data_IF_809755014866
#
_entry.id   IF_809755014866
#
_cell.length_a   1.000
_cell.length_b   1.000
_cell.length_c   1.000
_cell.angle_alpha   90.00
_cell.angle_beta   90.00
_cell.angle_gamma   90.00
#
_symmetry.space_group_name_H-M   'P 1'
#
loop_
_entity.id
_entity.type
_entity.pdbx_description
1 polymer ?
#
# COMPACT_ATOMS: atom_id res chain seq x y z
N UNK A 1 -9.46 2.48 8.55
CA UNK A 1 -9.98 2.87 9.59
C UNK A 1 -9.27 3.33 10.73
N UNK A 2 -8.26 2.45 11.85
CA UNK A 2 -7.42 3.12 12.73
C UNK A 2 -6.40 3.86 12.16
N UNK A 3 -5.54 3.39 10.94
CA UNK A 3 -4.78 4.90 10.59
C UNK A 3 -4.97 5.72 9.99
N UNK A 4 -6.05 5.76 9.26
CA UNK A 4 -6.78 6.68 9.14
C UNK A 4 -6.99 8.33 9.98
N UNK A 5 -7.72 7.40 11.30
CA UNK A 5 -8.15 7.98 12.68
C UNK A 5 -6.79 8.73 13.42
N UNK A 6 -5.87 7.70 13.40
CA UNK A 6 -4.67 7.69 13.84
C UNK A 6 -3.46 9.03 13.18
N UNK A 7 -3.55 9.12 12.13
CA UNK A 7 -3.31 10.46 11.12
C UNK A 7 -3.97 11.73 11.22
N UNK A 8 -5.53 10.91 11.36
CA UNK A 8 -5.92 12.75 11.17
C UNK A 8 -5.67 13.15 13.07
N UNK A 9 -6.06 12.07 13.72
CA UNK A 9 -5.28 13.25 14.89
C UNK A 9 -3.90 13.55 14.90
N UNK A 10 -2.88 13.25 14.72
CA UNK A 10 -1.60 13.61 14.66
C UNK A 10 -1.78 14.97 14.04
N UNK A 11 -2.63 14.50 12.85
CA UNK A 11 -3.04 16.39 11.87
C UNK A 11 -3.49 16.93 12.37
N UNK A 12 -4.47 17.19 13.36
CA UNK A 12 -5.13 17.69 14.00
C UNK A 12 -3.93 18.67 15.05
N UNK A 13 -3.14 17.98 15.45
CA UNK A 13 -2.11 18.06 16.67
C UNK A 13 -0.82 18.59 16.35
N UNK A 14 -0.40 18.56 15.20
CA UNK A 14 0.50 19.39 14.33
C UNK A 14 -0.19 20.53 13.37
N UNK A 15 -1.52 20.42 13.42
CA UNK A 15 -1.90 22.08 13.10
C UNK A 15 -2.01 22.06 11.38
N UNK A 16 -1.85 20.17 10.76
CA UNK A 16 -1.69 20.08 8.89
C UNK A 16 -2.59 18.92 8.73
N UNK A 17 -3.76 19.32 8.53
CA UNK A 17 -4.64 18.48 7.98
C UNK A 17 -4.35 17.50 7.17
N UNK A 18 -3.42 17.64 5.78
CA UNK A 18 -3.59 17.37 4.83
C UNK A 18 -2.25 15.99 5.33
N UNK A 19 -1.74 16.06 6.70
CA UNK A 19 -0.82 14.56 7.34
C UNK A 19 -2.25 13.32 6.86
N UNK A 20 -3.36 13.46 6.91
CA UNK A 20 -4.18 12.50 7.18
C UNK A 20 -4.36 11.84 5.91
N UNK A 21 -3.94 10.34 5.93
CA UNK A 21 -4.12 9.14 5.36
C UNK A 21 -5.66 8.97 4.78
N UNK A 22 -6.19 9.03 4.10
CA UNK A 22 -7.36 8.18 3.57
C UNK A 22 -7.81 7.47 2.92
N UNK A 23 -6.29 6.88 1.88
CA UNK A 23 -6.06 6.11 1.33
C UNK A 23 -4.96 5.55 0.83
N UNK A 24 -4.08 4.95 1.58
CA UNK A 24 -2.88 4.54 1.67
C UNK A 24 -2.79 3.05 1.45
N UNK A 25 -1.17 2.45 1.61
CA UNK A 25 -1.23 1.32 0.84
C UNK A 25 -1.71 0.06 1.89
N UNK A 26 -2.15 0.45 3.24
CA UNK A 26 -3.11 -0.88 3.49
C UNK A 26 -4.20 -1.07 3.23
N UNK A 27 -4.80 0.40 3.04
CA UNK A 27 -6.38 0.37 2.00
C UNK A 27 -6.46 -0.06 1.02
N UNK A 28 -5.39 -0.19 0.27
CA UNK A 28 -5.13 -0.34 -1.43
C UNK A 28 -4.58 -1.85 -0.99
N UNK A 29 -4.39 -2.63 -0.24
CA UNK A 29 -3.97 -3.97 -0.14
C UNK A 29 -5.51 -4.86 0.61
N UNK A 30 -6.31 -4.12 1.47
CA UNK A 30 -7.34 -4.67 1.97
C UNK A 30 -8.31 -4.77 0.99
N UNK A 31 -8.93 -3.68 0.37
CA UNK A 31 -9.57 -4.01 -0.97
C UNK A 31 -9.23 -4.69 -1.88
N UNK A 32 -7.64 -5.06 -2.34
CA UNK A 32 -7.58 -5.89 -3.28
C UNK A 32 -7.71 -7.68 -2.34
N UNK A 33 -7.83 -7.68 -1.04
CA UNK A 33 -7.93 -8.73 -0.38
C UNK A 33 -9.57 -8.89 -0.35
N UNK A 34 -9.74 -8.04 -0.13
CA UNK A 34 -11.42 -8.19 0.00
C UNK A 34 -12.17 -8.40 -1.73
N UNK A 35 -11.76 -7.39 -2.56
CA UNK A 35 -12.27 -8.24 -3.98
C UNK A 35 -11.44 -9.60 -4.20
N UNK A 36 -10.19 -9.70 -4.19
CA UNK A 36 -9.86 -11.20 -4.36
C UNK A 36 -10.71 -11.92 -3.61
N UNK A 37 -11.43 -12.37 -2.04
CA UNK A 37 -11.94 -13.05 -1.44
C UNK A 37 -13.30 -13.00 -1.47
N UNK A 38 -13.88 -11.99 -2.73
CA UNK A 38 -15.10 -12.00 -3.43
C UNK A 38 -15.14 -12.65 -4.58
N UNK A 39 -14.28 -12.26 -5.27
CA UNK A 39 -14.42 -12.51 -6.54
C UNK A 39 -13.85 -14.22 -6.86
N UNK A 40 -12.65 -14.69 -6.04
CA UNK A 40 -12.11 -15.54 -6.15
C UNK A 40 -13.47 -16.86 -5.99
N UNK A 41 -14.57 -16.75 -5.27
CA UNK A 41 -15.73 -17.30 -4.97
C UNK A 41 -16.09 -17.93 -6.13
N UNK A 42 -16.39 -16.87 -6.99
CA UNK A 42 -17.22 -16.91 -8.28
C UNK A 42 -17.19 -17.36 -9.78
N UNK A 43 -15.32 -16.66 -9.65
CA UNK A 43 -14.83 -16.31 -10.91
C UNK A 43 -13.87 -17.42 -10.77
N UNK A 44 -13.37 -18.80 -11.39
CA UNK A 44 -12.39 -20.17 -11.00
C UNK A 44 -11.38 -19.43 -11.97
N UNK A 45 -11.73 -18.89 -12.96
CA UNK A 45 -10.18 -18.83 -13.80
C UNK A 45 -9.16 -18.25 -13.81
N UNK A 46 -8.04 -18.76 -13.69
CA UNK A 46 -6.56 -17.79 -13.72
C UNK A 46 -6.44 -17.08 -14.16
N UNK A 47 -6.86 -17.14 -15.50
CA UNK A 47 -6.41 -16.34 -16.29
C UNK A 47 -7.43 -14.43 -16.55
N UNK A 48 -8.67 -14.35 -15.86
CA UNK A 48 -9.02 -13.72 -15.22
C UNK A 48 -8.54 -12.76 -14.24
N UNK A 49 -7.47 -13.25 -13.08
CA UNK A 49 -6.62 -12.41 -12.68
C UNK A 49 -5.40 -11.43 -13.60
N UNK A 50 -5.21 -12.36 -14.52
CA UNK A 50 -3.76 -11.82 -15.07
C UNK A 50 -4.91 -10.54 -16.48
N UNK A 51 -5.82 -10.86 -16.47
CA UNK A 51 -6.60 -9.76 -17.64
C UNK A 51 -6.54 -8.57 -16.93
N UNK A 52 -7.34 -8.41 -16.02
CA UNK A 52 -8.11 -8.11 -14.80
C UNK A 52 -7.12 -6.83 -14.20
N UNK A 53 -5.84 -8.00 -14.27
CA UNK A 53 -4.33 -6.91 -13.36
C UNK A 53 -3.85 -6.12 -14.54
N UNK A 54 -3.90 -6.76 -15.90
CA UNK A 54 -3.30 -6.00 -17.06
C UNK A 54 -4.11 -5.17 -17.42
N UNK A 55 -5.50 -5.10 -17.31
CA UNK A 55 -6.41 -3.71 -17.77
C UNK A 55 -5.90 -2.61 -16.49
N UNK A 56 -6.33 -2.94 -15.36
CA UNK A 56 -6.13 -2.19 -14.25
C UNK A 56 -4.92 -1.58 -13.98
N UNK A 57 -3.77 -2.07 -14.42
CA UNK A 57 -2.07 -1.82 -14.52
C UNK A 57 -1.86 -0.63 -15.79
N UNK A 58 -3.19 -0.69 -17.07
CA UNK A 58 -3.24 0.18 -17.68
C UNK A 58 -4.07 1.47 -17.78
N UNK A 59 -4.82 1.50 -17.06
CA UNK A 59 -5.56 2.32 -16.75
C UNK A 59 -4.84 3.41 -15.23
N UNK A 60 -4.21 2.32 -14.24
CA UNK A 60 -3.43 3.58 -13.50
C UNK A 60 -2.31 4.24 -14.20
N UNK A 61 -1.49 3.53 -15.21
CA UNK A 61 -0.33 4.34 -16.08
C UNK A 61 -1.40 5.35 -17.30
N UNK A 62 -2.31 5.48 -17.90
CA UNK A 62 -3.31 5.94 -18.27
C UNK A 62 -3.70 7.37 -17.59
N UNK A 63 -4.23 7.27 -16.18
CA UNK A 63 -4.57 8.18 -14.83
C UNK A 63 -3.07 9.12 -14.74
N UNK A 64 -1.87 7.90 -14.72
CA UNK A 64 -0.40 8.92 -14.47
C UNK A 64 -0.52 9.57 -13.16
N UNK A 65 0.59 10.41 -13.06
CA UNK A 65 0.75 10.96 -11.28
C UNK A 65 -0.37 11.98 -10.97
N UNK A 66 -0.92 11.82 -10.49
CA UNK A 66 -2.05 12.81 -9.99
C UNK A 66 -1.92 13.63 -9.50
N UNK A 67 -2.47 15.00 -9.75
CA UNK A 67 -1.95 16.02 -8.86
C UNK A 67 -2.51 16.20 -7.50
N UNK A 68 -1.65 16.76 -6.13
CA UNK A 68 -1.76 16.88 -5.08
C UNK A 68 -2.74 18.04 -5.02
N UNK A 69 -3.72 17.50 -3.99
CA UNK A 69 -4.82 18.20 -3.58
C UNK A 69 -5.67 18.65 -2.49
N UNK A 70 -5.26 19.62 -1.68
CA UNK A 70 -5.75 19.79 -0.22
C UNK A 70 -7.22 19.34 0.36
N UNK A 71 -6.83 18.39 1.29
CA UNK A 71 -8.10 17.58 1.98
C UNK A 71 -9.17 19.08 1.90
N UNK A 72 -8.92 19.93 2.31
CA UNK A 72 -10.41 21.63 2.61
C UNK A 72 -10.80 21.28 1.27
N UNK A 73 -10.33 21.05 0.24
CA UNK A 73 -10.57 21.46 -1.54
C UNK A 73 -12.35 21.09 -1.64
N UNK A 74 -12.17 19.86 -1.57
CA UNK A 74 -13.63 19.27 -2.03
C UNK A 74 -13.68 17.94 -0.56
N UNK A 75 -15.38 17.37 -0.71
CA UNK A 75 -15.89 16.92 -0.03
C UNK A 75 -15.64 15.22 0.51
N UNK A 76 -15.12 15.03 1.56
CA UNK A 76 -14.09 13.52 1.71
C UNK A 76 -14.77 12.42 0.90
N UNK A 77 -15.87 12.23 0.44
CA UNK A 77 -15.87 10.93 -0.72
C UNK A 77 -15.67 10.84 -1.76
N UNK A 78 -15.91 12.51 -2.26
CA UNK A 78 -15.15 13.01 -3.91
C UNK A 78 -14.00 13.02 -3.81
N UNK A 79 -13.01 12.68 -2.74
CA UNK A 79 -11.73 12.66 -2.18
C UNK A 79 -10.86 11.63 -2.48
N UNK A 80 -12.00 10.54 -1.56
CA UNK A 80 -11.08 9.11 -1.48
C UNK A 80 -11.81 8.51 -2.52
N UNK A 81 -12.99 8.66 -3.79
CA UNK A 81 -13.02 8.12 -4.61
C UNK A 81 -11.76 8.65 -5.45
N UNK A 82 -11.43 9.65 -6.03
CA UNK A 82 -10.58 10.09 -7.04
C UNK A 82 -9.33 9.60 -5.95
N UNK A 83 -8.40 9.35 -5.06
CA UNK A 83 -7.50 8.66 -4.54
C UNK A 83 -7.63 7.46 -5.21
N UNK A 84 -8.84 6.53 -4.86
CA UNK A 84 -8.50 5.29 -5.01
C UNK A 84 -8.64 4.69 -6.84
N UNK A 85 -8.83 5.89 -7.30
CA UNK A 85 -9.11 5.83 -9.23
C UNK A 85 -7.70 6.40 -9.22
N UNK A 86 -7.00 6.79 -8.36
CA UNK A 86 -5.96 7.71 -9.18
C UNK A 86 -5.89 8.98 -9.33
N UNK A 87 -6.59 10.24 -9.35
CA UNK A 87 -6.81 11.09 -10.54
C UNK A 87 -6.65 12.24 -8.96
N UNK A 88 -6.82 11.99 -7.95
CA UNK A 88 -6.08 12.95 -6.71
C UNK A 88 -5.14 12.30 -6.22
N UNK A 89 -3.75 12.84 -5.84
CA UNK A 89 -3.23 12.61 -4.27
C UNK A 89 -3.54 13.30 -3.13
N UNK A 90 -3.95 12.92 -2.10
CA UNK A 90 -4.01 13.80 -0.59
C UNK A 90 -3.25 13.32 0.61
N UNK A 91 -2.55 13.83 1.53
CA UNK A 91 -1.55 13.07 2.02
C UNK A 91 -0.20 12.89 1.41
N UNK A 92 0.41 12.36 2.92
CA UNK A 92 1.49 11.58 2.70
C UNK A 92 1.77 10.31 2.10
N UNK A 93 0.40 9.50 1.93
CA UNK A 93 1.07 8.05 1.68
C UNK A 93 -0.21 7.75 0.79
N UNK A 94 0.11 7.69 -0.39
CA UNK A 94 -1.24 7.46 -1.86
C UNK A 94 -1.00 6.32 -2.95
N UNK A 95 -1.72 5.71 -2.76
CA UNK A 95 -1.92 4.04 -3.59
C UNK A 95 -3.04 4.16 -4.21
N UNK A 96 -2.92 4.52 -5.31
CA UNK A 96 -3.38 5.02 -6.29
C UNK A 96 -4.08 2.85 -6.24
N UNK A 97 -5.76 2.68 -6.51
CA UNK A 97 -5.51 1.51 -6.64
C UNK A 97 -5.65 0.21 -8.05
N UNK A 98 -5.88 1.49 -9.24
CA UNK A 98 -5.68 0.34 -10.82
C UNK A 98 -4.13 0.24 -10.69
N UNK A 99 -3.34 0.89 -10.01
CA UNK A 99 -1.68 0.62 -10.49
C UNK A 99 -1.83 -0.04 -9.39
N UNK A 100 -2.15 -0.52 -8.58
CA UNK A 100 -0.82 -1.09 -7.40
C UNK A 100 -2.31 -2.56 -6.74
N UNK A 101 -3.22 -2.34 -7.25
CA UNK A 101 -4.53 -3.45 -6.91
C UNK A 101 -4.38 -3.76 -7.87
N UNK A 102 -3.62 -3.84 -9.12
CA UNK A 102 -3.46 -4.87 -10.26
C UNK A 102 -2.43 -5.45 -10.45
N UNK A 103 -1.28 -4.68 -10.02
CA UNK A 103 0.16 -5.84 -9.11
C UNK A 103 -0.37 -6.89 -8.17
N UNK A 104 -1.11 -6.98 -7.38
CA UNK A 104 -1.63 -7.35 -6.37
C UNK A 104 -2.48 -8.82 -7.32
N UNK A 105 -3.43 -8.30 -8.21
CA UNK A 105 -4.11 -9.51 -8.88
C UNK A 105 -3.16 -10.53 -10.00
N UNK A 106 -2.08 -9.63 -10.64
CA UNK A 106 -1.17 -10.60 -10.98
C UNK A 106 -0.29 -11.35 -10.19
N UNK A 107 -0.34 -11.37 -8.99
CA UNK A 107 0.63 -11.89 -7.54
C UNK A 107 -0.43 -13.10 -7.86
N UNK A 108 -1.94 -12.57 -7.71
CA UNK A 108 -2.89 -13.69 -7.19
C UNK A 108 -2.49 -14.71 -8.93
N UNK A 109 -2.50 -14.29 -9.67
CA UNK A 109 -2.58 -15.29 -11.16
C UNK A 109 -1.12 -16.06 -10.87
N UNK A 110 -0.02 -14.99 -10.89
CA UNK A 110 1.35 -16.12 -10.64
C UNK A 110 1.43 -16.82 -9.69
N UNK A 111 0.85 -16.61 -7.61
CA UNK A 111 0.21 -17.73 -6.71
C UNK A 111 -0.80 -18.83 -7.64
N UNK A 112 -1.49 -18.50 -8.43
CA UNK A 112 -2.24 -20.06 -8.98
C UNK A 112 -1.51 -20.48 -9.76
N UNK A 113 -0.59 -19.91 -10.32
CA UNK A 113 0.08 -20.41 -12.10
C UNK A 113 1.15 -21.65 -10.48
N UNK A 114 2.43 -21.08 -10.13
CA UNK A 114 3.25 -21.59 -8.96
C UNK A 114 2.98 -22.56 -8.24
N UNK A 115 1.88 -22.34 -7.35
CA UNK A 115 1.64 -22.84 -6.42
C UNK A 115 0.07 -23.72 -6.29
N UNK A 116 0.13 -24.36 -7.64
CA UNK A 116 -1.36 -25.29 -8.08
C UNK A 116 -0.91 -26.69 -6.88
N UNK A 117 0.06 -26.90 -6.34
CA UNK A 117 0.33 -28.24 -5.49
C UNK A 117 0.14 -27.71 -4.03
N UNK A 118 0.46 -26.65 -3.92
CA UNK A 118 0.25 -26.00 -2.59
C UNK A 118 2.32 -26.41 -1.81
N UNK A 119 3.03 -26.71 -2.79
CA UNK A 119 3.90 -27.26 -2.55
C UNK A 119 5.00 -25.84 -2.59
N UNK A 120 6.13 -26.00 -1.15
CA UNK A 120 7.41 -24.88 -1.68
C UNK A 120 8.06 -25.28 -2.98
N UNK A 121 8.59 -24.20 -3.56
CA UNK A 121 9.47 -24.25 -4.78
C UNK A 121 10.87 -24.31 -4.61
N UNK A 122 11.09 -23.71 -2.98
CA UNK A 122 12.37 -24.02 -3.16
C UNK A 122 12.33 -24.67 -1.08
N UNK A 123 12.53 -26.50 -1.39
CA UNK A 123 12.00 -27.01 -0.21
C UNK A 123 13.16 -27.23 0.77
N UNK A 124 14.68 -27.07 0.05
CA UNK A 124 15.86 -27.08 0.81
C UNK A 124 16.02 -25.55 1.90
N UNK A 125 15.56 -24.92 1.64
CA UNK A 125 16.10 -23.38 2.51
C UNK A 125 16.07 -22.83 3.81
N UNK A 126 15.92 -23.86 4.94
CA UNK A 126 16.59 -24.05 5.82
C UNK A 126 17.04 -22.96 6.22
N UNK A 127 18.15 -22.65 5.94
CA UNK A 127 19.12 -21.36 6.57
C UNK A 127 18.36 -20.15 6.47
N UNK A 128 17.44 -19.70 5.62
CA UNK A 128 17.01 -18.42 5.15
C UNK A 128 15.53 -18.23 5.73
N UNK A 129 14.92 -19.15 6.22
CA UNK A 129 13.65 -19.65 6.79
C UNK A 129 13.25 -18.36 8.24
N UNK A 130 14.52 -18.51 8.92
CA UNK A 130 14.33 -18.22 10.06
C UNK A 130 14.24 -16.51 10.18
N UNK A 131 14.89 -15.74 9.55
CA UNK A 131 14.79 -14.39 9.30
C UNK A 131 13.53 -13.52 8.40
N UNK A 132 13.45 -14.35 7.05
CA UNK A 132 12.42 -14.14 6.00
C UNK A 132 10.73 -14.50 6.37
N UNK A 133 10.95 -15.80 7.79
CA UNK A 133 10.05 -16.21 8.16
C UNK A 133 9.11 -15.78 9.26
N UNK A 134 10.01 -14.84 10.24
CA UNK A 134 10.11 -13.99 11.17
C UNK A 134 9.27 -12.38 10.93
N UNK A 135 10.10 -11.86 9.75
CA UNK A 135 9.51 -10.68 8.99
C UNK A 135 8.70 -11.10 8.31
N UNK A 136 8.22 -11.87 7.60
CA UNK A 136 6.89 -12.37 7.31
C UNK A 136 5.75 -12.58 8.20
N UNK A 137 5.42 -13.24 9.09
CA UNK A 137 4.92 -13.59 10.62
C UNK A 137 4.57 -12.04 11.20
N UNK A 138 5.52 -11.37 11.23
CA UNK A 138 5.10 -9.96 11.50
C UNK A 138 5.36 -8.71 10.86
N UNK A 139 4.88 -8.48 9.36
CA UNK A 139 4.70 -8.41 8.70
C UNK A 139 4.35 -6.51 9.06
N UNK A 140 3.18 -6.35 9.19
CA UNK A 140 2.81 -5.60 10.33
C UNK A 140 3.56 -4.64 10.96
N UNK A 141 3.55 -5.35 11.79
CA UNK A 141 5.08 -4.69 13.05
C UNK A 141 6.74 -3.84 12.43
N UNK A 142 6.88 -4.66 11.28
CA UNK A 142 7.97 -4.14 10.64
C UNK A 142 7.40 -2.82 9.63
N UNK A 143 6.84 -3.09 9.25
CA UNK A 143 5.75 -2.13 8.43
C UNK A 143 5.40 -0.48 8.96
N UNK A 144 5.48 -0.68 10.64
CA UNK A 144 4.53 0.37 11.38
C UNK A 144 6.23 0.73 12.12
N UNK A 145 6.84 -0.29 12.15
CA UNK A 145 8.48 0.00 12.82
C UNK A 145 9.19 0.74 12.04
N UNK A 146 8.99 0.73 10.79
CA UNK A 146 9.91 1.56 9.61
C UNK A 146 9.34 2.50 9.58
N UNK A 147 7.99 2.88 9.95
CA UNK A 147 7.71 4.26 9.42
C UNK A 147 7.93 5.17 10.84
N UNK A 148 8.15 4.48 11.82
CA UNK A 148 8.73 5.47 13.17
C UNK A 148 9.97 5.52 13.11
N UNK A 149 10.97 4.40 12.35
CA UNK A 149 12.44 4.57 12.97
C UNK A 149 13.15 5.70 11.34
N UNK A 150 12.54 5.23 10.77
CA UNK A 150 12.94 6.26 9.33
C UNK A 150 13.31 7.89 9.68
N UNK A 151 11.83 8.46 10.01
CA UNK A 151 11.75 9.65 10.69
C UNK A 151 12.59 10.18 11.40
N UNK A 152 12.93 9.21 12.66
CA UNK A 152 13.83 9.73 13.93
C UNK A 152 15.10 9.12 13.41
N UNK A 153 15.58 8.68 12.70
CA UNK A 153 16.93 8.43 11.76
C UNK A 153 17.22 9.47 11.25
N UNK A 154 15.81 10.06 10.41
CA UNK A 154 16.33 11.19 9.44
C UNK A 154 16.26 12.73 10.21
N UNK A 155 15.50 12.84 11.82
CA UNK A 155 16.06 14.04 13.02
C UNK A 155 17.39 14.13 12.94
N UNK A 156 17.74 12.14 13.48
CA UNK A 156 19.29 12.58 13.93
C UNK A 156 20.65 12.84 12.91
N UNK A 157 20.04 12.62 11.74
CA UNK A 157 20.86 12.58 11.11
C UNK A 157 21.34 14.30 10.67
N UNK A 158 19.73 14.65 10.57
CA UNK A 158 19.89 16.48 10.06
C UNK A 158 20.18 17.14 11.58
N UNK A 159 20.06 16.63 12.37
CA UNK A 159 20.65 17.53 13.72
C UNK A 159 22.42 17.21 13.95
N UNK A 160 22.81 16.41 13.57
CA UNK A 160 24.49 16.05 13.35
C UNK A 160 24.38 16.58 12.56
N UNK A 161 24.01 17.03 11.21
CA UNK A 161 24.59 17.59 10.23
C UNK A 161 24.48 19.23 10.91
N UNK A 162 23.61 19.57 11.12
CA UNK A 162 23.54 20.99 11.62
C UNK A 162 24.97 21.16 12.31
N UNK A 163 24.83 20.46 13.35
CA UNK A 163 25.95 20.62 14.38
C UNK A 163 27.33 20.62 13.37
N UNK A 164 28.11 19.95 12.69
CA UNK A 164 28.66 19.54 12.13
C UNK A 164 29.43 20.98 10.82
N UNK A 165 28.14 21.87 10.80
CA UNK A 165 27.91 23.02 9.93
C UNK A 165 28.35 24.44 10.94
N UNK A 166 28.41 24.48 11.87
CA UNK A 166 28.22 25.59 13.14
C UNK A 166 29.66 25.33 13.58
#
# INVERSE_FOLDING_TARGET
LLLTLATWIIGLVIDDPDMAITFGVLHCIALSLMLIGLLDRIIKSKWFWLASGVILIAIGIAVGNPPFVHYSAEPFFVLLLKEIIGTAACGSDCFAFPLYGGQIFIGVFLGKLLYREKKSLIPNAKYVNGPVEFVGRNSLFVYFGHQILLPVIMAVILLAGYQLSM
#
